data_IF_784068297021
#
_entry.id   IF_784068297021
#
_cell.length_a   1.000
_cell.length_b   1.000
_cell.length_c   1.000
_cell.angle_alpha   90.00
_cell.angle_beta   90.00
_cell.angle_gamma   90.00
#
_symmetry.space_group_name_H-M   'P 1'
#
loop_
_entity.id
_entity.type
_entity.pdbx_description
1 polymer ?
#
# COMPACT_ATOMS: atom_id res chain seq x y z
N UNK A 1 13.40 30.18 -6.77
CA UNK A 1 14.16 28.80 -6.82
C UNK A 1 15.68 28.93 -6.76
N UNK A 2 16.62 27.97 -5.59
CA UNK A 2 17.89 28.25 -5.31
C UNK A 2 18.29 28.15 -7.20
N UNK A 3 19.50 28.83 -7.14
CA UNK A 3 20.02 28.79 -8.64
C UNK A 3 21.17 27.99 -8.74
N UNK A 4 21.18 26.63 -7.65
CA UNK A 4 22.47 26.10 -7.70
C UNK A 4 21.82 24.15 -6.95
N UNK A 5 22.70 23.39 -7.92
CA UNK A 5 22.64 22.21 -6.87
C UNK A 5 22.56 22.49 -5.94
N UNK A 6 22.21 21.39 -5.01
CA UNK A 6 22.39 20.43 -3.61
C UNK A 6 23.65 20.45 -3.11
N UNK A 7 24.26 20.74 -2.58
CA UNK A 7 25.78 19.57 -2.08
C UNK A 7 25.18 17.95 -1.59
N UNK A 8 26.33 17.38 -2.16
CA UNK A 8 26.62 16.06 -2.51
C UNK A 8 26.71 15.97 -0.42
N UNK A 9 26.30 14.60 -0.13
CA UNK A 9 26.36 13.84 1.31
C UNK A 9 27.58 14.07 1.33
N UNK A 10 28.84 13.65 0.37
CA UNK A 10 30.15 13.49 0.31
C UNK A 10 30.13 15.04 0.79
N UNK A 11 29.92 16.00 -0.32
CA UNK A 11 30.28 17.21 0.13
C UNK A 11 30.38 18.11 1.51
N UNK A 12 29.23 17.56 1.97
CA UNK A 12 28.52 18.04 3.08
C UNK A 12 29.29 17.54 4.26
N UNK A 13 29.98 16.19 4.26
CA UNK A 13 30.62 15.30 5.25
C UNK A 13 32.22 15.93 5.15
N UNK A 14 32.23 16.53 3.79
CA UNK A 14 33.79 16.83 3.75
C UNK A 14 33.64 18.53 4.80
N UNK A 15 32.45 18.77 4.93
CA UNK A 15 32.56 20.15 5.51
C UNK A 15 32.56 20.06 6.55
N UNK A 16 31.91 19.17 7.48
CA UNK A 16 32.03 18.77 8.73
C UNK A 16 33.50 18.12 9.15
N UNK A 17 34.04 17.48 8.76
CA UNK A 17 35.23 16.90 8.66
C UNK A 17 36.12 17.91 8.71
N UNK A 18 36.35 19.12 7.56
CA UNK A 18 37.29 19.78 8.07
C UNK A 18 36.87 21.00 8.96
N UNK A 19 36.04 21.21 9.15
CA UNK A 19 35.32 21.94 10.34
C UNK A 19 35.89 21.30 11.81
N UNK A 20 35.58 19.99 11.93
CA UNK A 20 36.14 19.57 13.06
C UNK A 20 37.51 19.42 13.05
N UNK A 21 38.40 19.46 11.90
CA UNK A 21 39.96 19.96 12.14
C UNK A 21 40.30 21.25 12.30
N UNK A 22 39.11 22.20 12.92
CA UNK A 22 39.57 22.98 12.90
C UNK A 22 40.25 24.21 11.57
N UNK A 23 39.96 23.70 10.53
CA UNK A 23 40.00 24.64 9.04
C UNK A 23 39.61 25.84 9.26
N UNK A 24 39.76 26.93 8.56
CA UNK A 24 38.87 28.18 8.08
C UNK A 24 37.82 28.03 7.36
N UNK A 25 36.48 28.55 7.84
CA UNK A 25 35.39 28.39 6.91
C UNK A 25 35.62 29.04 5.33
N UNK A 26 36.59 29.58 4.74
CA UNK A 26 36.60 29.90 3.56
C UNK A 26 37.62 29.04 2.70
N UNK A 27 38.11 28.53 3.75
CA UNK A 27 39.13 27.11 3.33
C UNK A 27 38.69 25.90 2.45
N UNK A 28 37.53 25.77 4.04
CA UNK A 28 36.42 24.51 3.32
C UNK A 28 35.63 24.94 2.42
N UNK A 29 35.23 25.80 2.03
CA UNK A 29 34.46 26.60 0.84
C UNK A 29 35.50 26.51 0.00
N UNK A 30 36.44 26.93 -0.07
CA UNK A 30 37.28 26.43 -1.45
C UNK A 30 37.63 25.56 -1.62
N UNK A 31 37.67 24.22 -0.71
CA UNK A 31 38.04 22.76 -1.05
C UNK A 31 36.93 22.14 -1.39
N UNK A 32 35.99 22.51 -0.88
CA UNK A 32 34.22 21.67 -1.55
C UNK A 32 33.72 22.19 -2.86
N UNK A 33 34.88 23.92 -3.09
CA UNK A 33 33.65 24.62 -3.81
C UNK A 33 32.60 25.46 -4.06
N UNK A 34 31.76 25.46 -2.65
CA UNK A 34 30.52 26.05 -2.27
C UNK A 34 30.82 27.44 -1.73
N UNK A 35 29.63 27.86 -1.44
CA UNK A 35 29.47 29.37 -0.83
C UNK A 35 29.89 29.33 0.60
N UNK A 36 30.50 30.26 1.06
CA UNK A 36 30.82 30.33 2.55
C UNK A 36 29.57 30.40 3.57
N UNK A 37 28.17 30.88 2.88
CA UNK A 37 26.80 30.34 3.69
C UNK A 37 26.64 29.38 3.61
N UNK A 38 27.10 28.27 2.60
CA UNK A 38 26.74 26.98 2.77
C UNK A 38 27.28 26.12 4.11
N UNK A 39 28.64 26.29 3.83
CA UNK A 39 29.60 26.08 4.81
C UNK A 39 28.88 26.34 6.40
N UNK A 40 29.15 27.68 6.62
CA UNK A 40 28.06 28.01 8.32
C UNK A 40 27.15 27.34 8.06
N UNK A 41 25.74 26.90 6.74
CA UNK A 41 24.48 26.49 7.45
C UNK A 41 24.49 25.27 7.59
N UNK A 42 25.50 24.77 6.79
CA UNK A 42 25.71 22.92 6.80
C UNK A 42 26.15 23.20 8.69
N UNK A 43 27.30 23.74 8.99
CA UNK A 43 27.55 23.71 10.04
C UNK A 43 27.01 23.98 11.41
N UNK A 44 26.11 24.45 10.93
CA UNK A 44 24.99 25.31 12.59
C UNK A 44 23.90 24.39 12.35
N UNK A 45 23.67 23.49 11.00
CA UNK A 45 22.64 22.45 11.27
C UNK A 45 23.34 21.27 11.23
N UNK A 46 24.48 21.02 11.47
CA UNK A 46 25.13 19.74 11.98
C UNK A 46 25.29 20.16 13.91
N UNK A 47 25.51 21.40 14.18
CA UNK A 47 25.51 21.46 15.85
C UNK A 47 24.35 21.12 16.48
N UNK A 48 23.38 21.78 15.66
CA UNK A 48 21.72 21.77 16.00
C UNK A 48 21.21 20.26 16.29
N UNK A 49 20.87 19.74 15.25
CA UNK A 49 20.41 18.63 14.88
C UNK A 49 20.89 17.52 14.84
N UNK A 50 22.69 17.41 14.72
CA UNK A 50 23.28 16.23 14.17
C UNK A 50 23.25 15.78 12.44
N UNK A 51 22.75 16.79 11.93
CA UNK A 51 22.24 16.08 10.87
C UNK A 51 22.66 17.32 9.81
N UNK A 52 23.30 16.90 8.96
CA UNK A 52 23.80 17.58 7.49
C UNK A 52 23.22 17.29 6.13
N UNK A 53 22.01 16.51 6.43
CA UNK A 53 21.33 16.21 5.18
C UNK A 53 20.70 17.85 4.54
N UNK A 54 20.57 17.52 2.94
CA UNK A 54 19.40 18.69 2.45
C UNK A 54 18.19 18.20 2.68
N UNK A 55 17.31 17.37 3.16
CA UNK A 55 16.13 16.81 2.77
C UNK A 55 15.35 17.14 3.63
N UNK A 56 14.78 18.59 3.06
CA UNK A 56 13.31 19.31 3.67
C UNK A 56 12.91 18.40 3.86
N UNK A 57 11.88 18.65 5.46
CA UNK A 57 10.57 17.91 5.32
C UNK A 57 9.51 18.47 4.68
N UNK A 58 8.72 17.69 4.68
CA UNK A 58 6.94 18.84 4.29
C UNK A 58 6.91 19.12 2.67
N UNK A 59 8.19 19.12 1.84
CA UNK A 59 8.53 19.71 0.34
C UNK A 59 7.45 18.91 -0.40
N UNK A 60 6.92 19.95 -0.74
CA UNK A 60 5.33 19.32 -2.21
C UNK A 60 4.23 19.81 -1.93
N UNK A 61 3.73 19.70 -2.51
CA UNK A 61 1.84 20.05 -2.67
C UNK A 61 1.24 19.19 -1.43
N UNK A 62 0.35 19.70 -0.70
CA UNK A 62 -0.74 18.92 0.63
C UNK A 62 -1.50 18.08 -0.57
N UNK A 63 -1.52 16.80 0.26
CA UNK A 63 -2.86 15.73 -0.27
C UNK A 63 -4.48 16.28 -0.49
N UNK A 64 -4.82 16.13 -1.63
CA UNK A 64 -6.36 16.25 -1.71
C UNK A 64 -7.03 15.76 -0.93
N UNK A 65 -6.64 14.69 -0.20
CA UNK A 65 -7.50 13.58 0.72
C UNK A 65 -6.14 13.62 1.78
N UNK A 66 -7.07 14.34 2.92
CA UNK A 66 -6.55 14.23 4.29
C UNK A 66 -6.39 13.00 5.33
N UNK A 67 -5.87 12.79 6.30
CA UNK A 67 -5.96 11.27 6.81
C UNK A 67 -7.54 10.89 7.17
N UNK A 68 -8.16 11.68 8.00
CA UNK A 68 -9.72 11.82 8.03
C UNK A 68 -10.40 11.64 7.03
N UNK A 69 -10.11 11.98 5.82
CA UNK A 69 -10.88 11.50 4.72
C UNK A 69 -10.56 10.00 3.84
N UNK A 70 -9.03 9.64 4.16
CA UNK A 70 -8.70 8.30 4.40
C UNK A 70 -9.27 7.26 5.20
N UNK A 71 -9.47 7.41 6.59
CA UNK A 71 -10.18 7.33 7.44
C UNK A 71 -11.85 6.63 6.89
N UNK A 72 -12.26 7.75 6.55
CA UNK A 72 -13.50 7.39 5.43
C UNK A 72 -13.67 6.91 4.47
N UNK A 73 -12.74 6.78 3.89
CA UNK A 73 -12.83 5.91 2.37
C UNK A 73 -12.39 4.58 2.64
N UNK A 74 -11.83 4.42 3.80
CA UNK A 74 -11.42 3.13 3.86
C UNK A 74 -12.90 2.35 4.76
N UNK A 75 -13.25 3.07 5.68
CA UNK A 75 -14.79 2.40 6.10
C UNK A 75 -15.36 1.97 5.09
N UNK A 76 -16.04 3.25 3.98
CA UNK A 76 -16.94 2.85 2.93
C UNK A 76 -16.51 1.55 2.28
N UNK A 77 -15.16 1.53 2.00
CA UNK A 77 -14.77 0.19 1.20
C UNK A 77 -14.84 -1.15 1.93
N UNK A 78 -14.75 -0.77 3.65
CA UNK A 78 -15.14 -2.14 4.12
C UNK A 78 -16.34 -2.41 4.44
N UNK A 79 -17.48 -1.29 4.67
CA UNK A 79 -19.33 -2.03 4.74
C UNK A 79 -19.37 -1.82 3.27
N UNK A 80 -19.06 -2.19 2.10
CA UNK A 80 -19.49 -2.44 0.87
C UNK A 80 -18.38 -2.99 -0.13
N UNK A 81 -17.64 -3.85 0.31
CA UNK A 81 -16.30 -4.43 -0.35
C UNK A 81 -16.75 -4.59 -2.07
N UNK A 82 -17.60 -5.00 -2.46
CA UNK A 82 -17.92 -5.22 -3.80
C UNK A 82 -18.05 -3.54 -4.22
N UNK A 83 -18.64 -2.37 -3.44
CA UNK A 83 -18.73 -1.37 -4.38
C UNK A 83 -17.34 -1.02 -5.60
N UNK A 84 -17.50 -0.14 -6.79
CA UNK A 84 -16.71 0.37 -7.29
C UNK A 84 -16.08 1.38 -7.36
N UNK A 85 -15.38 1.96 -7.88
CA UNK A 85 -13.96 2.88 -7.55
C UNK A 85 -15.05 4.30 -7.73
N UNK A 86 -16.03 3.86 -8.95
CA UNK A 86 -16.98 4.80 -9.07
C UNK A 86 -17.28 5.52 -7.76
N UNK A 87 -18.51 4.32 -7.77
CA UNK A 87 -19.67 4.51 -6.62
C UNK A 87 -19.23 5.01 -5.44
N UNK A 88 -17.90 4.50 -4.81
CA UNK A 88 -16.75 4.90 -3.68
C UNK A 88 -16.69 6.49 -3.66
N UNK A 89 -16.54 6.46 -5.08
CA UNK A 89 -16.16 8.50 -5.19
C UNK A 89 -17.02 9.41 -5.04
N UNK A 90 -18.20 9.13 -5.70
CA UNK A 90 -19.53 9.45 -5.50
C UNK A 90 -20.20 9.40 -4.53
N UNK A 91 -20.27 8.23 -3.30
CA UNK A 91 -20.66 8.52 -1.74
C UNK A 91 -19.38 9.26 -0.81
N UNK A 92 -17.96 9.33 -1.43
CA UNK A 92 -17.20 10.43 -1.01
C UNK A 92 -17.73 11.66 -1.30
N UNK A 93 -17.82 11.90 -2.54
CA UNK A 93 -18.52 13.24 -2.73
C UNK A 93 -19.75 13.90 -2.45
N UNK A 94 -20.41 13.25 -2.24
CA UNK A 94 -21.61 13.42 -1.54
C UNK A 94 -21.84 14.99 -0.42
N UNK A 95 -21.02 14.77 0.21
CA UNK A 95 -20.88 15.24 1.07
C UNK A 95 -19.76 16.53 1.82
N UNK A 96 -18.84 16.81 0.83
CA UNK A 96 -17.62 17.91 1.01
C UNK A 96 -17.75 19.07 -0.05
N UNK A 97 -17.23 19.78 0.33
CA UNK A 97 -17.15 21.27 -0.09
C UNK A 97 -15.92 20.98 -1.76
N UNK A 98 -15.19 19.83 -1.96
CA UNK A 98 -13.89 19.71 -2.96
C UNK A 98 -14.02 18.23 -3.19
N UNK A 99 -14.63 18.03 -4.43
CA UNK A 99 -14.95 16.63 -5.38
C UNK A 99 -13.24 16.22 -5.68
N UNK A 100 -13.45 14.78 -5.20
CA UNK A 100 -11.93 14.38 -5.80
C UNK A 100 -12.06 13.47 -6.82
N UNK A 101 -11.45 13.09 -7.73
CA UNK A 101 -11.05 12.49 -8.84
C UNK A 101 -11.41 10.64 -8.46
N UNK A 102 -11.70 9.79 -9.52
CA UNK A 102 -11.84 8.12 -9.11
C UNK A 102 -10.59 7.86 -8.76
N UNK A 103 -9.42 8.44 -9.67
CA UNK A 103 -8.02 7.71 -9.92
C UNK A 103 -7.36 8.68 -8.51
N UNK A 104 -7.58 9.68 -7.69
CA UNK A 104 -7.27 9.87 -6.47
C UNK A 104 -7.67 9.04 -5.32
N UNK A 105 -9.02 8.87 -5.26
CA UNK A 105 -9.78 7.99 -4.08
C UNK A 105 -9.25 6.01 -4.69
N UNK A 106 -8.81 5.90 -5.50
CA UNK A 106 -7.97 4.52 -6.59
C UNK A 106 -6.71 4.19 -5.72
N UNK A 107 -6.12 5.65 -5.86
CA UNK A 107 -4.21 5.70 -5.53
C UNK A 107 -4.80 5.41 -3.72
N UNK A 108 -5.58 6.43 -3.60
CA UNK A 108 -5.51 6.05 -1.90
C UNK A 108 -5.92 4.71 -1.30
N UNK A 109 -6.87 4.19 -1.59
CA UNK A 109 -7.02 2.96 -1.11
C UNK A 109 -6.06 1.71 -1.72
N UNK A 110 -5.69 1.80 -2.57
CA UNK A 110 -4.20 1.04 -3.01
C UNK A 110 -3.17 1.40 -1.39
N UNK A 111 -2.71 2.78 -0.96
CA UNK A 111 -2.33 2.69 -0.39
C UNK A 111 -1.95 1.30 1.72
N UNK A 112 -3.27 1.07 1.67
CA UNK A 112 -3.40 0.19 2.64
C UNK A 112 -4.51 -0.87 2.24
N UNK A 113 -5.34 -0.89 1.03
CA UNK A 113 -5.85 -2.10 0.92
C UNK A 113 -5.52 -2.83 -0.50
N UNK A 114 -6.04 -3.87 -0.78
CA UNK A 114 -5.37 -4.37 -2.23
C UNK A 114 -6.84 -5.17 -2.64
N UNK A 115 -7.15 -4.98 -4.05
CA UNK A 115 -7.49 -5.68 -4.86
C UNK A 115 -7.58 -6.96 -5.30
N UNK A 116 -8.75 -7.80 -4.80
CA UNK A 116 -8.69 -9.11 -5.06
C UNK A 116 -9.79 -9.61 -5.43
N UNK A 117 -9.91 -11.06 -5.89
CA UNK A 117 -10.99 -11.88 -5.97
C UNK A 117 -11.66 -12.07 -4.54
N UNK A 118 -12.59 -12.07 -4.76
CA UNK A 118 -13.69 -13.03 -3.20
C UNK A 118 -13.54 -14.19 -3.62
N UNK A 119 -13.14 -14.84 -2.60
CA UNK A 119 -13.26 -16.50 -2.72
C UNK A 119 -15.30 -16.65 -2.84
N UNK A 120 -15.50 -17.44 -4.14
CA UNK A 120 -16.70 -18.40 -4.18
C UNK A 120 -16.54 -19.58 -3.66
N UNK A 121 -16.76 -19.73 -2.34
CA UNK A 121 -16.94 -20.74 -1.43
C UNK A 121 -18.42 -20.99 -1.31
N UNK A 122 -19.14 -22.33 -1.84
CA UNK A 122 -20.69 -22.61 -1.45
C UNK A 122 -20.49 -22.14 0.23
N UNK A 123 -21.30 -21.48 0.67
CA UNK A 123 -22.41 -21.41 1.76
C UNK A 123 -22.69 -22.71 2.58
N UNK A 124 -21.53 -23.59 2.95
CA UNK A 124 -22.65 -24.86 3.88
C UNK A 124 -22.75 -25.11 4.67
N UNK A 125 -24.04 -25.72 4.88
CA UNK A 125 -25.02 -25.29 6.32
C UNK A 125 -24.26 -26.31 7.28
N UNK A 126 -24.66 -26.17 8.75
CA UNK A 126 -23.90 -26.88 9.75
C UNK A 126 -24.75 -28.50 8.99
N UNK A 127 -25.40 -28.86 8.36
CA UNK A 127 -25.91 -30.32 7.64
C UNK A 127 -25.06 -30.38 7.10
N UNK A 128 -24.30 -29.64 5.75
CA UNK A 128 -23.97 -29.96 5.26
C UNK A 128 -22.08 -30.27 5.41
N UNK A 129 -21.82 -29.38 6.78
CA UNK A 129 -20.21 -29.59 7.12
C UNK A 129 -20.59 -31.09 8.08
N UNK A 130 -21.74 -31.19 8.71
CA UNK A 130 -21.67 -32.57 9.14
C UNK A 130 -21.69 -33.86 8.24
N UNK A 131 -22.19 -34.28 7.53
CA UNK A 131 -22.32 -35.01 5.97
C UNK A 131 -21.27 -35.09 5.55
N UNK A 132 -20.35 -34.02 5.53
CA UNK A 132 -19.18 -34.12 4.64
C UNK A 132 -18.00 -34.52 5.68
N UNK A 133 -18.04 -34.57 6.43
CA UNK A 133 -17.31 -34.85 8.09
C UNK A 133 -17.10 -36.39 8.14
N UNK A 134 -18.46 -36.54 7.72
CA UNK A 134 -18.94 -38.06 8.56
C UNK A 134 -18.28 -39.36 7.27
N UNK A 135 -19.03 -38.68 5.99
CA UNK A 135 -18.13 -39.40 4.67
C UNK A 135 -16.73 -39.29 4.74
N UNK A 136 -15.75 -38.08 5.31
CA UNK A 136 -14.31 -38.82 5.07
C UNK A 136 -14.19 -39.21 6.52
N UNK A 137 -14.83 -39.57 7.51
CA UNK A 137 -14.30 -40.21 8.54
C UNK A 137 -14.55 -41.89 8.09
N UNK A 138 -15.62 -41.96 7.51
CA UNK A 138 -15.75 -43.32 7.18
C UNK A 138 -15.39 -44.23 5.96
N UNK A 139 -14.57 -43.15 4.86
CA UNK A 139 -13.57 -43.44 4.01
C UNK A 139 -11.91 -42.68 4.18
N UNK A 140 -11.70 -42.88 5.69
CA UNK A 140 -10.26 -42.41 6.09
C UNK A 140 -9.42 -43.11 5.75
N UNK A 141 -9.86 -44.74 6.14
CA UNK A 141 -8.46 -45.85 6.36
C UNK A 141 -8.98 -46.72 5.03
N UNK A 142 -10.29 -46.48 3.99
CA UNK A 142 -9.72 -46.70 2.46
C UNK A 142 -8.79 -47.26 2.37
N UNK A 143 -8.65 -48.69 1.56
CA UNK A 143 -7.65 -49.20 1.20
C UNK A 143 -7.42 -48.52 -0.39
N UNK A 144 -6.67 -48.92 -0.88
CA UNK A 144 -6.31 -48.36 -2.76
C UNK A 144 -7.06 -49.23 -3.15
N UNK A 145 -7.15 -50.98 -2.82
CA UNK A 145 -8.07 -51.27 -3.93
C UNK A 145 -9.45 -50.91 -3.25
N UNK A 146 -9.76 -50.42 -2.58
CA UNK A 146 -11.58 -49.70 -2.78
C UNK A 146 -11.91 -48.54 -3.28
N UNK A 147 -10.96 -47.43 -3.32
CA UNK A 147 -10.69 -46.65 -4.34
C UNK A 147 -11.30 -47.03 -5.20
N UNK A 148 -9.79 -47.85 -6.17
CA UNK A 148 -10.25 -48.33 -7.49
C UNK A 148 -11.58 -48.68 -7.90
N UNK A 149 -12.39 -48.83 -6.89
CA UNK A 149 -13.83 -49.12 -7.18
C UNK A 149 -14.72 -48.12 -7.39
N UNK A 150 -13.92 -46.86 -7.26
CA UNK A 150 -14.56 -45.62 -6.92
C UNK A 150 -14.65 -44.84 -8.69
N UNK A 151 -15.87 -44.28 -9.47
CA UNK A 151 -15.67 -43.86 -10.34
C UNK A 151 -16.19 -42.13 -10.30
N UNK A 152 -15.61 -41.27 -10.70
CA UNK A 152 -15.73 -40.08 -10.37
C UNK A 152 -16.58 -39.59 -11.63
N UNK A 153 -17.50 -38.81 -11.31
CA UNK A 153 -18.04 -37.64 -12.37
C UNK A 153 -18.12 -36.48 -11.96
N UNK A 154 -18.15 -35.19 -12.96
CA UNK A 154 -18.68 -33.98 -12.89
C UNK A 154 -19.02 -33.08 -13.65
N UNK A 155 -20.21 -32.04 -14.06
CA UNK A 155 -19.94 -31.24 -15.37
C UNK A 155 -19.31 -29.81 -15.22
N UNK A 156 -18.63 -29.69 -15.70
CA UNK A 156 -17.77 -27.96 -16.19
C UNK A 156 -18.52 -27.59 -17.11
N UNK A 157 -18.61 -25.79 -16.71
CA UNK A 157 -19.28 -25.32 -17.47
C UNK A 157 -18.01 -24.37 -18.26
N UNK A 158 -17.97 -24.49 -19.42
CA UNK A 158 -17.20 -23.62 -20.09
C UNK A 158 -18.07 -22.04 -20.84
N UNK A 159 -17.37 -21.14 -20.68
CA UNK A 159 -17.98 -19.48 -21.04
C UNK A 159 -17.06 -19.35 -22.96
N UNK A 160 -17.82 -19.23 -23.67
CA UNK A 160 -16.58 -19.36 -25.26
C UNK A 160 -16.70 -17.51 -25.76
N UNK A 161 -17.82 -16.68 -24.94
CA UNK A 161 -17.85 -15.17 -25.60
C UNK A 161 -17.79 -14.30 -24.58
N UNK A 162 -18.07 -14.63 -22.77
CA UNK A 162 -18.56 -13.62 -21.77
C UNK A 162 -17.24 -14.01 -20.38
N UNK A 163 -16.83 -12.59 -20.22
CA UNK A 163 -16.36 -12.63 -18.87
C UNK A 163 -16.76 -13.11 -17.91
N UNK A 164 -16.54 -13.77 -16.82
CA UNK A 164 -17.40 -14.24 -15.77
C UNK A 164 -17.81 -13.07 -14.75
N UNK A 165 -17.94 -11.98 -15.09
CA UNK A 165 -18.42 -10.81 -13.99
C UNK A 165 -17.74 -10.36 -13.08
N UNK A 166 -16.30 -10.84 -12.84
CA UNK A 166 -15.80 -10.85 -11.49
C UNK A 166 -15.60 -9.71 -11.32
N UNK A 167 -16.33 -9.47 -10.01
CA UNK A 167 -16.08 -8.27 -9.15
C UNK A 167 -14.95 -8.68 -8.11
N UNK A 168 -14.11 -7.52 -8.27
CA UNK A 168 -13.26 -7.20 -7.84
C UNK A 168 -13.25 -6.69 -5.80
N UNK A 169 -13.03 -7.08 -4.92
CA UNK A 169 -12.89 -6.86 -3.44
C UNK A 169 -11.65 -6.22 -3.14
N UNK A 170 -11.72 -4.82 -2.24
CA UNK A 170 -10.64 -4.45 -1.62
C UNK A 170 -10.46 -5.19 0.25
N UNK A 171 -9.57 -5.42 0.41
CA UNK A 171 -8.79 -6.16 1.99
C UNK A 171 -7.61 -6.04 2.39
N UNK A 172 -7.68 -5.86 3.33
CA UNK A 172 -6.54 -5.89 3.85
C UNK A 172 -5.35 -7.51 3.23
N UNK A 173 -4.01 -6.80 3.14
CA UNK A 173 -3.26 -7.89 2.63
C UNK A 173 -3.16 -9.33 3.82
N UNK A 174 -3.19 -9.21 4.56
CA UNK A 174 -2.95 -10.32 5.89
C UNK A 174 -4.65 -10.63 6.23
N UNK A 175 -5.90 -10.52 5.54
CA UNK A 175 -7.38 -10.41 5.56
C UNK A 175 -7.26 -12.14 5.26
N UNK A 176 -8.53 -12.97 5.65
CA UNK A 176 -8.65 -13.86 5.52
C UNK A 176 -9.65 -14.04 4.30
N UNK A 177 -9.38 -15.41 3.21
CA UNK A 177 -10.01 -15.06 2.18
C UNK A 177 -11.86 -15.83 2.75
N UNK A 178 -12.48 -15.05 3.59
CA UNK A 178 -13.61 -15.62 4.00
C UNK A 178 -14.85 -15.42 2.45
N UNK A 179 -15.33 -16.34 2.33
CA UNK A 179 -16.70 -15.83 1.80
C UNK A 179 -17.00 -14.67 1.98
N UNK A 180 -17.43 -13.78 0.77
CA UNK A 180 -17.86 -12.59 0.93
C UNK A 180 -19.71 -12.24 0.43
#
# INVERSE_FOLDING_TARGET
MGKAADLSEFDRGQIVVALRLETSITKTARLVGCSRSAVVNIHAKWINDGDTSSRRQGVGRPRVIEEKGRRRLSRLAKQNRRQTVAQLTAQYNADPSTSVSEHTVQRTLLEGLCSRRPTRVPLLTKRHHQVRLQWAREHRDWTMKEWKRVAWSDKSRFLIHHVDGRVRVYRLPSEPLLPS
#
